data_IF_105757980093
#
_entry.id   IF_105757980093
#
_cell.length_a   1.000
_cell.length_b   1.000
_cell.length_c   1.000
_cell.angle_alpha   90.00
_cell.angle_beta   90.00
_cell.angle_gamma   90.00
#
_symmetry.space_group_name_H-M   'P 1'
#
loop_
_entity.id
_entity.type
_entity.pdbx_description
1 polymer ?
#
# COMPACT_ATOMS: atom_id res chain seq x y z
N UNK A 1 -15.48 0.69 4.85
CA UNK A 1 -16.81 2.08 4.41
C UNK A 1 -15.32 2.10 3.33
N UNK A 2 -15.52 1.49 1.76
CA UNK A 2 -14.33 1.36 1.25
C UNK A 2 -14.18 2.36 0.44
N UNK A 3 -13.42 3.36 -0.03
CA UNK A 3 -13.27 4.58 -0.27
C UNK A 3 -13.43 4.17 -2.35
N UNK A 4 -14.73 4.73 -2.58
CA UNK A 4 -15.74 4.39 -3.78
C UNK A 4 -14.49 5.03 -4.97
N UNK A 5 -14.02 6.17 -4.25
CA UNK A 5 -13.39 7.22 -5.52
C UNK A 5 -11.71 7.76 -4.55
N UNK A 6 -10.80 7.81 -5.11
CA UNK A 6 -9.55 8.38 -5.14
C UNK A 6 -9.98 9.96 -4.60
N UNK A 7 -8.49 10.45 -4.03
CA UNK A 7 -8.12 11.80 -4.28
C UNK A 7 -8.18 12.38 -5.58
N UNK A 8 -8.66 13.30 -5.34
CA UNK A 8 -8.02 13.81 -7.30
C UNK A 8 -6.68 13.95 -7.19
N UNK A 9 -5.53 13.31 -8.94
CA UNK A 9 -4.41 13.69 -8.84
C UNK A 9 -4.59 14.91 -10.17
N UNK A 10 -4.45 16.18 -10.23
CA UNK A 10 -4.02 17.37 -10.38
C UNK A 10 -2.91 17.02 -11.25
N UNK A 11 -3.41 17.71 -12.69
CA UNK A 11 -2.91 17.63 -13.68
C UNK A 11 -2.05 18.79 -14.02
N UNK A 12 -1.35 18.63 -12.80
CA UNK A 12 -0.30 20.49 -12.86
C UNK A 12 1.21 20.43 -11.82
N UNK A 13 1.84 21.36 -12.38
CA UNK A 13 2.72 21.43 -11.43
C UNK A 13 2.45 22.08 -10.21
N UNK A 14 3.45 21.71 -8.86
CA UNK A 14 2.84 22.27 -8.01
C UNK A 14 3.76 24.16 -8.07
N UNK A 15 4.62 24.66 -9.04
CA UNK A 15 4.28 26.11 -9.48
C UNK A 15 2.87 26.50 -10.02
N UNK A 16 2.27 25.67 -10.89
CA UNK A 16 1.41 26.16 -11.91
C UNK A 16 0.24 26.54 -10.58
N UNK A 17 0.37 25.52 -10.01
CA UNK A 17 -1.42 25.51 -8.79
C UNK A 17 -2.06 26.04 -7.83
N UNK A 18 -1.37 27.09 -7.89
CA UNK A 18 -1.93 28.73 -8.08
C UNK A 18 -1.89 30.01 -8.76
N UNK A 19 -1.77 29.44 -10.38
CA UNK A 19 -1.58 30.31 -10.98
C UNK A 19 -2.77 30.21 -12.41
N UNK A 20 -3.28 31.38 -12.72
CA UNK A 20 -4.35 31.42 -13.74
C UNK A 20 -3.55 30.78 -15.16
N UNK A 21 -4.17 29.71 -15.37
CA UNK A 21 -4.13 28.94 -16.96
C UNK A 21 -4.94 29.63 -18.02
N UNK A 22 -5.12 29.91 -19.08
CA UNK A 22 -5.77 30.08 -20.20
C UNK A 22 -5.96 29.04 -21.16
N UNK A 23 -7.50 28.73 -21.54
CA UNK A 23 -7.53 27.79 -22.22
C UNK A 23 -6.89 26.32 -22.38
N UNK A 24 -6.89 25.71 -21.11
CA UNK A 24 -5.57 24.71 -20.79
C UNK A 24 -6.59 23.44 -20.89
N UNK A 25 -5.98 22.63 -21.97
CA UNK A 25 -6.11 21.13 -22.15
C UNK A 25 -5.13 19.95 -21.41
N UNK A 26 -5.93 19.13 -21.24
CA UNK A 26 -5.44 17.96 -20.64
C UNK A 26 -5.80 16.42 -21.00
N UNK A 27 -4.53 15.69 -21.17
CA UNK A 27 -4.76 14.19 -21.70
C UNK A 27 -4.35 13.67 -21.10
N UNK A 28 -5.12 12.33 -20.45
CA UNK A 28 -4.34 11.35 -19.57
C UNK A 28 -4.06 10.04 -20.52
N UNK A 29 -2.61 9.49 -19.77
CA UNK A 29 -2.60 8.07 -20.60
C UNK A 29 -2.40 7.42 -19.07
N UNK A 30 -2.74 5.43 -19.37
CA UNK A 30 -3.07 5.47 -18.36
C UNK A 30 -1.44 4.18 -18.31
N UNK A 31 -1.28 3.13 -17.35
CA UNK A 31 -0.09 2.45 -17.26
C UNK A 31 0.46 1.56 -18.43
N UNK A 32 -0.70 1.11 -19.33
CA UNK A 32 -0.32 0.66 -20.82
C UNK A 32 -0.51 1.47 -21.86
N UNK A 33 -0.02 2.77 -21.75
CA UNK A 33 0.23 4.52 -22.93
C UNK A 33 -1.04 4.42 -23.52
N UNK A 34 -2.66 3.86 -23.01
CA UNK A 34 -3.98 4.42 -23.40
C UNK A 34 -4.45 5.45 -23.31
N UNK A 35 -5.03 6.33 -23.85
CA UNK A 35 -5.93 7.29 -23.64
C UNK A 35 -6.84 6.86 -22.40
N UNK A 36 -6.96 7.55 -21.37
CA UNK A 36 -7.85 6.78 -20.48
C UNK A 36 -9.34 8.13 -20.91
N UNK A 37 -10.09 7.20 -21.51
CA UNK A 37 -11.72 7.44 -21.98
C UNK A 37 -12.74 7.40 -21.06
N UNK A 38 -13.68 7.98 -21.16
CA UNK A 38 -14.67 7.95 -19.79
C UNK A 38 -15.19 6.86 -19.32
N UNK A 39 -15.58 5.89 -20.36
CA UNK A 39 -15.79 4.11 -19.81
C UNK A 39 -14.85 3.27 -19.09
N UNK A 40 -14.07 3.90 -18.43
CA UNK A 40 -12.85 3.37 -17.90
C UNK A 40 -13.04 3.55 -16.21
N UNK A 41 -12.45 2.36 -15.31
CA UNK A 41 -12.43 2.71 -13.97
C UNK A 41 -11.06 3.84 -13.79
N UNK A 42 -10.88 4.72 -14.24
CA UNK A 42 -10.26 6.34 -13.88
C UNK A 42 -11.13 7.10 -14.60
N UNK A 43 -11.53 8.41 -14.50
CA UNK A 43 -12.12 9.05 -15.25
C UNK A 43 -11.36 10.17 -15.02
N UNK A 44 -11.54 11.11 -15.98
CA UNK A 44 -10.83 12.82 -16.11
C UNK A 44 -12.32 13.71 -15.61
N UNK A 45 -11.84 14.65 -14.47
CA UNK A 45 -12.84 15.94 -14.50
C UNK A 45 -12.67 16.76 -15.47
N UNK A 46 -13.52 17.87 -15.65
CA UNK A 46 -13.54 18.50 -16.99
C UNK A 46 -12.73 19.77 -16.04
N UNK A 47 -12.01 19.81 -15.04
CA UNK A 47 -10.92 20.65 -14.75
C UNK A 47 -9.25 19.98 -14.98
N UNK A 48 -9.20 18.58 -15.33
CA UNK A 48 -8.40 17.79 -15.53
C UNK A 48 -7.51 17.08 -14.56
N UNK A 49 -8.31 16.88 -13.54
CA UNK A 49 -8.32 15.84 -12.81
C UNK A 49 -8.22 14.20 -12.74
N UNK A 50 -7.30 13.56 -12.17
CA UNK A 50 -7.75 12.11 -12.47
C UNK A 50 -8.33 11.72 -11.11
N UNK A 51 -9.22 10.79 -11.43
CA UNK A 51 -9.60 9.94 -10.55
C UNK A 51 -10.10 8.65 -10.79
N UNK A 52 -9.50 7.66 -9.48
CA UNK A 52 -9.57 6.57 -9.71
C UNK A 52 -10.97 5.50 -9.17
N UNK A 53 -12.07 5.09 -9.75
CA UNK A 53 -13.08 3.87 -9.25
C UNK A 53 -12.97 3.21 -8.82
N UNK A 54 -13.04 2.39 -7.75
CA UNK A 54 -12.55 0.91 -7.04
C UNK A 54 -11.36 0.20 -7.93
N UNK A 55 -10.19 1.14 -7.36
CA UNK A 55 -8.90 0.88 -7.84
C UNK A 55 -8.26 -0.51 -7.35
N UNK A 56 -7.94 -1.11 -8.41
CA UNK A 56 -7.19 -2.47 -8.38
C UNK A 56 -5.83 -2.92 -8.22
N UNK A 57 -5.46 -3.80 -7.94
CA UNK A 57 -3.66 -3.95 -8.37
C UNK A 57 -3.60 -3.34 -9.98
N UNK A 58 -4.10 -4.83 -10.76
CA UNK A 58 -3.97 -4.50 -12.19
C UNK A 58 -3.81 -2.70 -12.87
N UNK A 59 -4.47 -2.00 -12.19
CA UNK A 59 -4.07 -0.53 -12.21
C UNK A 59 -3.27 0.11 -11.68
N UNK A 60 -2.42 -0.38 -10.87
CA UNK A 60 -0.90 -0.07 -10.62
C UNK A 60 -0.28 -0.23 -11.81
N UNK A 61 0.74 1.49 -11.52
CA UNK A 61 1.29 1.76 -12.55
C UNK A 61 2.24 2.99 -12.77
N UNK A 62 2.51 3.67 -13.93
CA UNK A 62 2.51 5.09 -14.04
C UNK A 62 1.36 5.56 -15.07
N UNK A 63 0.97 6.68 -14.50
CA UNK A 63 -0.49 7.47 -15.47
C UNK A 63 0.56 8.69 -15.57
N UNK A 64 0.73 8.92 -16.78
CA UNK A 64 1.31 10.36 -17.45
C UNK A 64 0.08 11.14 -18.54
N UNK A 65 0.23 12.44 -17.81
CA UNK A 65 -0.53 13.85 -18.16
C UNK A 65 0.30 14.84 -18.76
N UNK A 66 -0.57 15.27 -19.82
CA UNK A 66 -0.04 15.94 -20.58
C UNK A 66 -1.13 17.24 -20.58
N UNK A 67 -0.06 18.71 -20.31
CA UNK A 67 -1.23 19.98 -19.99
C UNK A 67 -0.72 20.54 -20.89
N UNK A 68 -1.70 21.37 -21.98
CA UNK A 68 -1.45 22.26 -23.10
C UNK A 68 -1.78 23.67 -22.18
N UNK A 69 -0.87 24.85 -21.84
CA UNK A 69 -2.03 25.97 -21.62
C UNK A 69 -1.08 27.15 -21.90
N UNK A 70 -1.73 28.28 -22.29
CA UNK A 70 -1.58 29.74 -22.23
C UNK A 70 -1.02 30.31 -20.87
N UNK A 71 0.07 31.24 -20.34
CA UNK A 71 0.30 32.00 -19.71
C UNK A 71 -0.41 32.79 -19.39
N UNK A 72 -0.89 33.77 -20.42
CA UNK A 72 -1.45 34.67 -21.22
C UNK A 72 -1.63 34.95 -22.08
N UNK A 73 -3.00 35.74 -22.69
CA UNK A 73 -4.14 35.48 -23.87
C UNK A 73 -2.98 35.60 -25.18
N UNK A 74 -1.65 36.57 -25.02
CA UNK A 74 -0.85 36.64 -25.95
C UNK A 74 0.59 35.70 -25.99
N UNK A 75 0.91 34.92 -25.07
CA UNK A 75 1.83 33.84 -24.72
C UNK A 75 1.46 32.95 -25.60
N UNK A 76 2.58 32.09 -26.35
CA UNK A 76 2.30 30.90 -27.28
C UNK A 76 2.03 29.86 -26.22
N UNK A 77 1.55 28.52 -26.82
CA UNK A 77 1.29 27.47 -25.92
C UNK A 77 2.73 26.73 -25.51
N UNK A 78 2.37 26.14 -24.12
CA UNK A 78 3.39 25.92 -23.26
C UNK A 78 2.40 24.24 -22.99
N UNK A 79 3.39 23.18 -23.47
CA UNK A 79 3.17 21.86 -22.89
C UNK A 79 3.75 21.37 -21.34
N UNK A 80 3.60 20.68 -20.70
CA UNK A 80 3.89 20.44 -19.48
C UNK A 80 3.45 18.67 -19.24
N UNK A 81 4.61 17.89 -19.17
CA UNK A 81 4.44 16.64 -18.91
C UNK A 81 4.61 16.15 -17.42
N UNK A 82 3.35 15.24 -16.55
CA UNK A 82 3.81 15.13 -15.51
C UNK A 82 3.48 13.33 -15.33
N UNK A 83 4.16 12.60 -14.84
CA UNK A 83 4.25 11.16 -15.12
C UNK A 83 4.03 10.94 -13.01
N UNK A 84 3.12 10.24 -12.49
CA UNK A 84 2.73 10.00 -11.76
C UNK A 84 2.88 8.24 -11.26
N UNK A 85 3.52 7.49 -10.49
CA UNK A 85 3.36 6.42 -9.90
C UNK A 85 2.61 6.09 -8.69
N UNK A 86 1.49 5.06 -9.60
CA UNK A 86 0.75 5.04 -8.50
C UNK A 86 0.11 3.50 -8.39
N UNK A 87 0.09 3.00 -6.84
CA UNK A 87 0.32 1.65 -6.55
C UNK A 87 -1.29 1.95 -5.56
N UNK A 88 -1.93 0.31 -6.23
CA UNK A 88 -2.81 -0.18 -5.40
C UNK A 88 -2.36 -0.45 -4.25
N UNK A 89 -2.83 0.04 -2.95
CA UNK A 89 -2.37 -0.56 -1.97
C UNK A 89 -3.47 -1.44 -0.95
N UNK A 90 -3.39 -2.83 -1.20
CA UNK A 90 -4.49 -2.84 -0.34
C UNK A 90 -4.30 -3.72 1.45
N UNK A 91 -5.42 -2.75 1.96
CA UNK A 91 -5.50 -3.09 3.33
C UNK A 91 -6.03 -4.12 3.37
N UNK A 92 -5.67 -5.27 3.81
CA UNK A 92 -6.39 -6.81 4.38
C UNK A 92 -7.70 -6.27 4.74
N UNK A 93 -8.65 -7.02 4.10
CA UNK A 93 -10.07 -6.68 4.79
C UNK A 93 -10.34 -7.05 5.83
N UNK A 94 -9.28 -8.12 6.67
CA UNK A 94 -9.78 -8.57 8.28
C UNK A 94 -7.89 -9.58 7.76
N UNK A 95 -7.94 -9.28 9.38
CA UNK A 95 -6.24 -9.95 9.75
C UNK A 95 -6.91 -10.91 10.93
N UNK A 96 -6.04 -12.14 11.30
CA UNK A 96 -6.41 -12.52 12.13
C UNK A 96 -5.53 -12.66 13.10
N UNK A 97 -5.24 -12.25 14.40
CA UNK A 97 -4.16 -12.41 15.28
C UNK A 97 -4.19 -13.84 16.18
N UNK A 98 -2.54 -14.22 15.56
CA UNK A 98 -2.69 -15.64 16.69
C UNK A 98 -1.77 -15.96 18.18
N UNK A 99 -2.36 -15.55 18.97
CA UNK A 99 -1.53 -15.65 19.82
C UNK A 99 -1.09 -17.66 21.10
N UNK A 100 0.41 -17.61 20.71
CA UNK A 100 0.99 -18.88 21.08
C UNK A 100 1.84 -18.84 22.46
N UNK A 101 1.92 -20.09 22.86
CA UNK A 101 2.83 -19.98 24.26
C UNK A 101 3.47 -21.81 23.99
N UNK A 102 4.55 -21.34 24.39
CA UNK A 102 5.60 -22.71 24.01
C UNK A 102 6.65 -22.40 25.33
N UNK A 103 6.86 -23.95 25.73
CA UNK A 103 7.88 -23.66 26.85
C UNK A 103 9.52 -23.68 26.15
N UNK A 104 10.45 -22.65 26.61
CA UNK A 104 11.25 -21.96 26.45
C UNK A 104 12.50 -22.67 26.61
N UNK A 105 13.86 -22.22 26.39
CA UNK A 105 15.27 -22.46 26.99
C UNK A 105 15.39 -21.07 27.95
N UNK A 106 16.06 -20.83 28.62
CA UNK A 106 16.63 -19.90 29.20
C UNK A 106 16.52 -18.70 28.31
N UNK A 107 15.62 -17.17 28.58
CA UNK A 107 15.47 -16.58 27.86
C UNK A 107 16.52 -15.73 27.02
N UNK A 108 17.71 -15.70 27.78
CA UNK A 108 18.99 -15.62 26.78
C UNK A 108 19.55 -16.38 25.93
N UNK A 109 18.74 -17.27 25.69
CA UNK A 109 19.50 -18.31 24.83
C UNK A 109 19.04 -18.00 23.04
N UNK A 110 20.46 -18.62 22.36
CA UNK A 110 20.00 -18.47 20.79
C UNK A 110 18.91 -19.76 20.25
N UNK A 111 19.05 -20.29 21.30
CA UNK A 111 17.84 -21.34 20.86
C UNK A 111 16.45 -20.83 20.81
N UNK A 112 15.85 -20.18 21.35
CA UNK A 112 14.88 -19.57 21.34
C UNK A 112 14.53 -18.40 19.79
N UNK A 113 15.64 -17.72 19.67
CA UNK A 113 16.24 -16.88 18.36
C UNK A 113 15.82 -18.21 16.86
N UNK A 114 16.77 -19.18 17.13
CA UNK A 114 16.21 -20.03 16.11
C UNK A 114 14.91 -21.07 15.97
N UNK A 115 14.19 -21.28 17.00
CA UNK A 115 12.97 -21.95 17.26
C UNK A 115 12.07 -20.39 16.58
N UNK A 116 12.00 -19.50 17.22
CA UNK A 116 10.89 -18.48 16.27
C UNK A 116 11.32 -18.14 14.69
N UNK A 117 12.42 -18.72 14.55
CA UNK A 117 12.80 -17.95 12.72
C UNK A 117 12.25 -19.54 12.45
N UNK A 118 12.35 -20.83 12.70
CA UNK A 118 11.79 -22.02 11.94
C UNK A 118 9.96 -21.95 12.59
N UNK A 119 9.56 -21.88 13.55
CA UNK A 119 8.35 -21.71 13.54
C UNK A 119 7.72 -20.79 12.28
N UNK A 120 8.24 -19.07 12.24
CA UNK A 120 7.48 -18.71 11.48
C UNK A 120 8.17 -18.71 10.36
N UNK A 121 8.93 -19.64 9.54
CA UNK A 121 9.51 -20.11 8.13
C UNK A 121 8.10 -21.90 8.28
N UNK A 122 7.80 -21.93 9.19
CA UNK A 122 6.85 -23.04 8.91
C UNK A 122 5.38 -22.62 8.14
N UNK A 123 5.09 -21.66 9.50
CA UNK A 123 4.18 -20.84 9.28
C UNK A 123 3.44 -20.57 7.86
N UNK A 124 4.58 -19.53 8.06
CA UNK A 124 4.64 -18.58 6.01
C UNK A 124 4.28 -20.07 5.08
N UNK A 125 5.20 -20.89 5.15
CA UNK A 125 4.70 -22.30 4.18
C UNK A 125 3.20 -22.83 4.76
N UNK A 126 2.68 -23.19 5.84
CA UNK A 126 1.60 -23.46 5.79
C UNK A 126 0.24 -22.73 4.94
N UNK A 127 0.43 -21.56 4.97
CA UNK A 127 -0.38 -20.36 4.63
C UNK A 127 0.12 -19.71 3.20
N UNK A 128 0.58 -20.85 2.90
CA UNK A 128 1.24 -20.08 0.75
C UNK A 128 0.25 -20.19 0.12
N UNK A 129 -0.88 -21.45 0.54
CA UNK A 129 -1.52 -21.61 -0.51
C UNK A 129 -2.85 -21.14 -0.67
N UNK A 130 -2.75 -19.82 0.67
CA UNK A 130 -3.95 -19.40 0.77
C UNK A 130 -4.11 -18.28 0.70
N UNK A 131 -3.11 -17.81 -0.20
CA UNK A 131 -2.66 -16.13 -0.43
C UNK A 131 -2.50 -15.15 0.63
N UNK A 132 -2.37 -15.47 2.28
CA UNK A 132 -1.95 -15.04 3.48
C UNK A 132 -0.48 -14.79 3.61
N UNK A 133 -0.35 -13.91 4.27
CA UNK A 133 1.33 -13.37 4.79
C UNK A 133 0.96 -13.75 6.17
N UNK A 134 2.10 -14.17 6.54
CA UNK A 134 2.07 -14.49 7.63
C UNK A 134 3.41 -13.57 8.63
N UNK A 135 3.09 -12.61 9.69
CA UNK A 135 4.51 -11.73 10.46
C UNK A 135 4.27 -12.05 11.83
N UNK A 136 5.51 -12.10 12.49
CA UNK A 136 5.73 -12.14 13.82
C UNK A 136 5.34 -10.71 14.28
N UNK A 137 4.19 -10.25 14.96
CA UNK A 137 3.97 -9.10 16.06
C UNK A 137 4.92 -8.95 16.72
N UNK A 138 4.98 -9.87 17.92
CA UNK A 138 5.51 -10.16 19.21
C UNK A 138 6.07 -11.33 19.43
N UNK A 139 7.35 -11.07 20.53
CA UNK A 139 8.21 -11.83 21.16
C UNK A 139 8.69 -11.82 22.14
N UNK A 140 7.80 -12.44 23.22
CA UNK A 140 8.59 -11.90 25.03
C UNK A 140 8.44 -13.59 25.79
N UNK A 141 10.04 -13.70 26.35
CA UNK A 141 9.84 -14.66 27.11
C UNK A 141 10.00 -14.39 28.55
N UNK A 142 9.41 -15.08 29.12
CA UNK A 142 9.09 -14.88 30.50
C UNK A 142 9.49 -16.02 31.55
N UNK A 143 9.58 -15.47 32.57
CA UNK A 143 10.31 -16.96 33.69
C UNK A 143 9.55 -16.64 34.55
N UNK A 144 8.04 -17.80 34.58
CA UNK A 144 7.00 -17.66 35.09
C UNK A 144 7.23 -18.89 36.66
N UNK A 145 6.33 -18.97 37.04
CA UNK A 145 5.90 -19.53 38.59
C UNK A 145 4.45 -20.30 37.84
N UNK A 146 4.98 -21.69 38.20
CA UNK A 146 4.23 -23.07 37.69
C UNK A 146 3.48 -23.20 39.21
N UNK A 147 2.41 -23.18 39.47
CA UNK A 147 1.64 -23.87 41.09
C UNK A 147 2.30 -25.12 41.51
N UNK A 148 2.19 -26.66 40.60
CA UNK A 148 2.81 -27.73 40.93
C UNK A 148 3.78 -27.96 39.52
N UNK A 149 4.69 -27.23 38.99
CA UNK A 149 5.67 -27.62 38.43
C UNK A 149 7.26 -26.63 38.38
N UNK A 150 7.28 -25.41 38.93
CA UNK A 150 8.35 -24.86 39.75
C UNK A 150 8.35 -23.88 38.66
N UNK A 151 9.30 -23.00 38.42
CA UNK A 151 9.71 -21.90 37.52
C UNK A 151 10.17 -22.49 36.19
N UNK A 152 9.84 -22.18 35.57
CA UNK A 152 9.96 -22.37 34.05
C UNK A 152 9.82 -21.04 32.99
N UNK A 153 10.73 -21.42 31.93
CA UNK A 153 10.65 -20.29 30.93
C UNK A 153 10.02 -20.49 29.59
N UNK A 154 8.77 -19.62 29.42
CA UNK A 154 7.92 -19.58 28.21
C UNK A 154 8.36 -18.26 27.07
N UNK A 155 7.81 -18.87 25.87
CA UNK A 155 8.08 -17.78 25.04
C UNK A 155 6.37 -17.69 24.66
N UNK A 156 6.02 -16.03 24.72
CA UNK A 156 4.77 -15.57 24.32
C UNK A 156 5.03 -15.04 22.49
N UNK A 157 4.28 -15.51 21.75
CA UNK A 157 4.18 -15.32 20.48
C UNK A 157 3.12 -14.87 19.78
N UNK A 158 3.19 -13.39 19.20
CA UNK A 158 1.48 -12.65 18.57
C UNK A 158 2.04 -13.39 17.15
N UNK A 159 1.45 -13.79 16.01
CA UNK A 159 1.12 -13.95 14.69
C UNK A 159 0.28 -12.53 14.06
N UNK A 160 0.27 -12.34 12.87
CA UNK A 160 -0.93 -11.51 12.34
C UNK A 160 -0.30 -11.46 10.64
#
# INVERSE_FOLDING_TARGET
>A
MLHHKSPHVLCVTQQLRNIELIDPSFQWHGPKGKIISENSTAQVTSTGSLIFQSFEEAMSGVYTCFLEYKPTVEEVVKNVQLKYVVYAFREPRFYYQFTARYHAAPCNSIYNISFEKKLLQILSKLVLDLSCEVSLFKSECHRIKMQRAGLQNELFFTFS
#
